data_IF_235413998501
#
_entry.id   IF_235413998501
#
_cell.length_a   1.000
_cell.length_b   1.000
_cell.length_c   1.000
_cell.angle_alpha   90.00
_cell.angle_beta   90.00
_cell.angle_gamma   90.00
#
_symmetry.space_group_name_H-M   'P 1'
#
loop_
_entity.id
_entity.type
_entity.pdbx_description
1 polymer ?
#
# COMPACT_ATOMS: atom_id res chain seq x y z
N UNK A 1 5.25 -7.98 -1.24
CA UNK A 1 5.44 -9.13 -1.97
C UNK A 1 4.21 -10.13 -1.95
N UNK A 2 4.17 -11.10 -3.55
CA UNK A 2 3.16 -12.04 -3.67
C UNK A 2 3.81 -13.03 -3.44
N UNK A 3 3.12 -13.73 -2.09
CA UNK A 3 2.95 -15.11 -2.22
C UNK A 3 1.88 -16.22 -2.36
N UNK A 4 1.56 -16.86 -3.39
CA UNK A 4 0.62 -17.86 -3.66
C UNK A 4 -0.68 -16.98 -3.44
N UNK A 5 -0.83 -15.53 -4.42
CA UNK A 5 -1.81 -14.27 -4.91
C UNK A 5 -1.87 -13.56 -3.65
N UNK A 6 -1.24 -13.83 -2.42
CA UNK A 6 -1.63 -13.03 -1.20
C UNK A 6 -0.84 -12.57 -0.54
N UNK A 7 -0.71 -11.53 0.13
CA UNK A 7 0.49 -10.49 0.98
C UNK A 7 1.16 -11.83 2.20
N UNK A 8 2.46 -11.26 2.69
CA UNK A 8 3.56 -12.37 3.50
C UNK A 8 2.29 -12.31 4.48
N UNK A 9 2.76 -13.53 5.56
CA UNK A 9 2.08 -13.13 6.54
C UNK A 9 2.18 -12.19 7.71
N UNK A 10 3.74 -11.36 7.60
CA UNK A 10 4.51 -10.69 8.54
C UNK A 10 3.29 -9.43 8.02
N UNK A 11 3.11 -8.84 6.72
CA UNK A 11 2.01 -7.56 5.90
C UNK A 11 0.77 -7.96 6.85
N UNK A 12 0.10 -9.24 7.21
CA UNK A 12 -0.98 -9.42 7.27
C UNK A 12 -1.11 -9.67 8.80
N UNK A 13 -0.24 -9.97 9.66
CA UNK A 13 0.04 -9.58 11.32
C UNK A 13 -0.32 -8.25 11.70
N UNK A 14 0.56 -7.56 10.82
CA UNK A 14 0.64 -5.92 10.89
C UNK A 14 -0.40 -5.59 10.76
N UNK A 15 -1.29 -6.12 9.68
CA UNK A 15 -2.87 -5.31 9.38
C UNK A 15 -3.98 -5.76 10.51
N UNK A 16 -3.53 -7.04 10.81
CA UNK A 16 -4.30 -7.88 12.28
C UNK A 16 -4.21 -7.11 13.39
N UNK A 17 -3.20 -6.94 13.53
CA UNK A 17 -2.97 -6.06 15.11
C UNK A 17 -3.29 -4.51 15.02
N UNK A 18 -2.59 -4.05 14.24
CA UNK A 18 -3.30 -2.40 14.13
C UNK A 18 -4.38 -2.10 13.66
N UNK A 19 -5.31 -2.98 12.93
CA UNK A 19 -6.64 -2.98 12.97
C UNK A 19 -7.56 -3.18 13.91
N UNK A 20 -7.01 -4.61 14.96
CA UNK A 20 -7.94 -4.60 16.29
C UNK A 20 -7.93 -3.29 17.33
N UNK A 21 -6.19 -3.00 17.01
CA UNK A 21 -6.28 -1.67 17.78
C UNK A 21 -6.63 -0.77 17.75
N UNK A 22 -6.54 -0.36 16.54
CA UNK A 22 -7.59 0.87 15.81
C UNK A 22 -8.88 0.79 16.31
N UNK A 23 -9.67 -0.01 15.65
CA UNK A 23 -11.39 -0.65 15.62
C UNK A 23 -11.50 -0.61 17.20
N UNK A 24 -11.49 -1.70 18.05
CA UNK A 24 -11.58 -2.41 19.31
C UNK A 24 -11.22 -1.76 20.39
N UNK A 25 -9.61 -0.89 20.03
CA UNK A 25 -9.44 -0.01 21.08
C UNK A 25 -9.56 1.34 21.13
N UNK A 26 -9.38 2.02 20.38
CA UNK A 26 -9.06 3.57 19.84
C UNK A 26 -10.85 3.83 19.05
N UNK A 27 -11.70 3.23 18.61
CA UNK A 27 -13.17 3.90 17.90
C UNK A 27 -12.42 4.03 16.44
N UNK A 28 -11.69 3.77 15.89
CA UNK A 28 -11.08 4.30 14.54
C UNK A 28 -10.55 5.40 14.17
N UNK A 29 -9.85 5.88 15.44
CA UNK A 29 -9.66 7.53 15.44
C UNK A 29 -8.11 7.63 14.90
N UNK A 30 -7.03 6.63 15.39
CA UNK A 30 -5.47 7.02 15.41
C UNK A 30 -5.25 7.42 13.78
N UNK A 31 -6.26 6.55 12.90
CA UNK A 31 -5.43 6.79 11.44
C UNK A 31 -6.65 7.49 10.68
N UNK A 32 -7.38 8.07 11.24
CA UNK A 32 -8.30 9.11 10.32
C UNK A 32 -8.03 10.40 10.00
N UNK A 33 -7.60 10.36 8.38
CA UNK A 33 -7.08 11.38 7.94
C UNK A 33 -5.94 11.40 7.43
N UNK A 34 -5.02 10.15 8.00
CA UNK A 34 -3.92 10.00 7.97
C UNK A 34 -4.02 9.80 6.16
N UNK A 35 -2.57 9.72 5.38
CA UNK A 35 -2.73 9.64 3.91
C UNK A 35 -1.87 8.04 3.80
N UNK A 36 -1.98 7.29 3.02
CA UNK A 36 -1.79 5.92 2.60
C UNK A 36 -1.82 5.45 1.46
N UNK A 37 -0.50 5.12 1.40
CA UNK A 37 -0.53 4.21 -0.31
C UNK A 37 -0.23 2.67 -0.07
N UNK A 38 -0.90 1.94 -1.45
CA UNK A 38 -0.39 0.42 -1.37
C UNK A 38 0.42 0.15 -2.42
N UNK A 39 1.91 -0.66 -2.22
CA UNK A 39 2.50 -1.17 -3.19
C UNK A 39 2.83 -2.85 -3.26
N UNK A 40 2.80 -3.40 -4.44
CA UNK A 40 2.82 -4.74 -4.34
C UNK A 40 4.03 -5.00 -5.80
N UNK A 41 5.09 -6.61 -5.16
CA UNK A 41 5.74 -6.78 -5.75
C UNK A 41 5.70 -8.57 -5.74
N UNK A 42 5.52 -8.72 -7.42
CA UNK A 42 5.04 -10.22 -7.94
C UNK A 42 6.11 -10.52 -8.93
N UNK A 43 6.57 -11.85 -9.05
CA UNK A 43 7.70 -12.50 -9.81
C UNK A 43 6.66 -12.59 -11.52
N UNK A 44 5.12 -12.52 -11.20
CA UNK A 44 4.23 -13.09 -12.33
C UNK A 44 2.89 -12.56 -12.15
N UNK A 45 2.22 -12.62 -11.00
CA UNK A 45 0.82 -12.90 -10.91
C UNK A 45 0.46 -12.67 -9.55
N UNK A 46 -0.51 -11.70 -9.01
CA UNK A 46 -1.10 -11.90 -7.89
C UNK A 46 -0.76 -10.08 -7.11
N UNK A 47 -0.27 -9.58 -8.26
CA UNK A 47 -0.07 -7.58 -7.87
C UNK A 47 -1.25 -7.08 -7.48
N UNK A 48 -2.46 -7.51 -8.17
CA UNK A 48 -3.43 -6.48 -8.16
C UNK A 48 -4.46 -7.26 -6.78
N UNK A 49 -4.27 -8.45 -6.15
CA UNK A 49 -5.02 -8.92 -5.21
C UNK A 49 -4.21 -8.59 -4.06
N UNK A 50 -2.62 -8.57 -3.92
CA UNK A 50 -1.67 -8.04 -3.20
C UNK A 50 -2.46 -6.51 -2.54
N UNK A 51 -2.40 -5.97 -3.68
CA UNK A 51 -2.59 -4.70 -3.46
C UNK A 51 -4.30 -4.15 -3.42
N UNK A 52 -5.15 -4.73 -3.77
CA UNK A 52 -6.25 -4.69 -3.27
C UNK A 52 -6.19 -4.92 -1.65
N UNK A 53 -5.68 -6.13 -0.86
CA UNK A 53 -6.16 -6.52 0.06
C UNK A 53 -5.20 -5.28 0.76
N UNK A 54 -3.97 -4.75 0.51
CA UNK A 54 -3.98 -3.77 1.36
C UNK A 54 -4.66 -2.58 1.62
N UNK A 55 -5.01 -1.91 0.21
CA UNK A 55 -6.13 -0.78 -0.11
C UNK A 55 -7.39 -0.93 1.16
N UNK A 56 -8.20 -2.57 0.68
CA UNK A 56 -9.41 -2.27 1.48
C UNK A 56 -8.60 -2.51 3.14
N UNK A 57 -8.03 -2.69 3.95
CA UNK A 57 -7.31 -2.14 4.97
C UNK A 57 -7.57 -0.91 5.50
N UNK A 58 -6.34 -0.20 4.49
CA UNK A 58 -6.34 1.42 4.11
C UNK A 58 -7.28 2.31 4.32
N UNK A 59 -8.23 1.76 3.26
CA UNK A 59 -9.84 2.43 3.40
C UNK A 59 -10.44 2.22 4.37
N UNK A 60 -10.51 1.19 5.48
CA UNK A 60 -11.46 1.07 6.19
C UNK A 60 -10.72 1.32 7.74
N UNK A 61 -9.96 2.00 7.76
CA UNK A 61 -8.95 2.71 8.75
C UNK A 61 -9.53 4.41 8.52
N UNK A 62 -10.26 4.97 7.80
CA UNK A 62 -10.28 5.96 7.01
C UNK A 62 -9.68 7.00 6.66
N UNK A 63 -8.37 6.20 6.28
CA UNK A 63 -7.09 7.00 5.54
C UNK A 63 -7.60 7.68 4.28
N UNK A 64 -6.80 8.23 3.66
CA UNK A 64 -6.78 9.27 2.23
C UNK A 64 -5.82 8.53 1.06
N UNK A 65 -6.34 7.96 0.52
CA UNK A 65 -5.21 7.23 -0.93
C UNK A 65 -5.53 8.55 -1.82
N UNK A 66 -4.24 8.73 -2.15
CA UNK A 66 -3.69 9.43 -3.30
C UNK A 66 -3.84 8.54 -4.91
N UNK A 67 -4.62 9.06 -5.53
CA UNK A 67 -4.32 8.55 -6.40
C UNK A 67 -3.18 9.13 -7.96
N UNK A 68 -3.26 8.06 -8.60
CA UNK A 68 -1.89 8.43 -9.88
C UNK A 68 -1.97 7.14 -10.84
N UNK A 69 -1.45 7.66 -11.61
CA UNK A 69 -1.71 7.28 -13.52
C UNK A 69 -1.97 5.60 -13.67
N UNK A 70 -1.52 4.68 -12.96
CA UNK A 70 -1.89 3.40 -13.00
C UNK A 70 -1.50 2.53 -11.13
N UNK A 71 -1.41 1.33 -11.12
CA UNK A 71 -1.30 1.12 -9.88
C UNK A 71 0.06 0.79 -9.63
N UNK A 72 0.07 0.80 -8.10
CA UNK A 72 2.26 0.86 -7.54
C UNK A 72 2.56 -0.82 -7.34
N UNK A 73 2.62 -1.23 -8.87
CA UNK A 73 2.94 -2.66 -8.88
C UNK A 73 3.98 -3.05 -9.60
N UNK A 74 5.00 -3.51 -9.03
CA UNK A 74 6.36 -3.76 -9.39
C UNK A 74 6.99 -5.68 -9.77
N UNK A 75 7.31 -5.71 -11.26
CA UNK A 75 7.53 -7.36 -11.39
C UNK A 75 9.26 -7.69 -11.08
N UNK A 76 9.62 -8.78 -10.34
CA UNK A 76 10.57 -9.14 -9.80
C UNK A 76 10.83 -10.25 -9.07
N UNK A 77 11.55 -11.11 -9.40
CA UNK A 77 11.95 -12.62 -9.04
C UNK A 77 12.82 -12.59 -7.34
N UNK A 78 14.10 -11.90 -7.53
CA UNK A 78 14.98 -11.94 -6.41
C UNK A 78 15.28 -10.10 -5.88
N UNK A 79 15.83 -10.11 -4.92
CA UNK A 79 15.79 -8.65 -4.53
C UNK A 79 16.96 -7.93 -5.39
N UNK A 80 16.17 -6.38 -5.70
CA UNK A 80 16.71 -5.90 -6.78
C UNK A 80 16.67 -6.02 -8.29
N UNK A 81 15.15 -7.17 -8.84
CA UNK A 81 15.01 -7.16 -9.65
C UNK A 81 14.17 -6.48 -10.41
N UNK A 82 13.44 -5.53 -9.19
CA UNK A 82 12.12 -4.58 -9.47
C UNK A 82 12.65 -3.70 -9.55
N UNK A 83 14.09 -3.08 -9.85
CA UNK A 83 14.69 -2.08 -10.26
C UNK A 83 14.80 -1.84 -12.20
N UNK A 84 14.72 -3.18 -12.40
CA UNK A 84 14.57 -3.37 -13.90
C UNK A 84 12.95 -3.26 -14.56
N UNK A 85 11.95 -3.28 -13.59
CA UNK A 85 10.71 -2.72 -13.81
C UNK A 85 10.74 -1.23 -13.98
N UNK A 86 11.02 -0.98 -15.25
CA UNK A 86 10.81 0.92 -15.32
C UNK A 86 9.36 1.46 -15.14
N UNK A 87 8.39 0.99 -15.45
CA UNK A 87 7.19 1.24 -15.18
C UNK A 87 6.45 1.05 -13.51
N UNK A 88 7.02 -0.42 -12.75
CA UNK A 88 6.86 -0.71 -11.68
C UNK A 88 7.48 0.42 -10.83
N UNK A 89 8.60 1.27 -11.21
CA UNK A 89 9.54 2.19 -10.62
C UNK A 89 8.87 3.50 -10.63
N UNK A 90 8.47 3.71 -11.52
CA UNK A 90 7.91 5.08 -12.34
C UNK A 90 6.80 5.40 -11.35
N UNK A 91 5.74 4.07 -11.53
CA UNK A 91 4.46 4.62 -10.59
C UNK A 91 4.47 4.05 -9.28
N UNK A 92 5.67 3.54 -8.30
CA UNK A 92 6.26 3.34 -6.94
C UNK A 92 5.95 5.35 -6.75
N UNK A 93 7.36 5.51 -7.62
CA UNK A 93 7.31 7.09 -7.59
C UNK A 93 6.60 8.14 -7.65
N UNK A 94 5.67 8.14 -8.45
CA UNK A 94 3.95 8.86 -8.77
C UNK A 94 3.64 9.00 -7.59
N UNK A 95 3.37 7.90 -6.91
CA UNK A 95 2.95 7.08 -5.51
C UNK A 95 3.29 7.98 -4.31
N UNK A 96 4.33 8.15 -4.38
CA UNK A 96 5.68 8.88 -3.13
C UNK A 96 5.45 9.95 -3.68
N UNK A 97 5.09 10.78 -4.83
CA UNK A 97 5.14 12.09 -5.01
C UNK A 97 3.55 12.55 -4.49
N UNK A 98 2.38 11.64 -5.10
CA UNK A 98 1.19 11.90 -4.82
C UNK A 98 0.70 12.03 -3.44
N UNK A 99 1.67 11.16 -2.14
CA UNK A 99 1.21 11.00 -1.00
C UNK A 99 2.03 12.55 -0.49
N UNK A 100 2.93 12.92 -0.74
CA UNK A 100 4.10 14.23 -0.13
C UNK A 100 3.03 15.27 -0.70
N UNK A 101 2.86 15.33 -2.18
CA UNK A 101 1.64 16.38 -2.36
C UNK A 101 0.42 16.64 -1.50
N UNK A 102 -0.16 15.73 -1.21
CA UNK A 102 -1.25 15.89 -0.71
C UNK A 102 -1.01 15.77 0.94
N UNK A 103 0.07 15.50 1.91
CA UNK A 103 0.84 15.84 2.98
C UNK A 103 1.11 17.07 3.10
N UNK A 104 1.28 18.20 2.31
CA UNK A 104 1.86 19.25 2.03
C UNK A 104 0.33 19.58 1.98
N UNK A 105 -0.61 19.47 1.63
CA UNK A 105 -1.90 20.29 0.77
C UNK A 105 -2.68 20.53 2.46
N UNK A 106 -2.68 18.97 3.11
CA UNK A 106 -3.27 18.79 4.56
C UNK A 106 -2.85 19.48 5.89
N UNK A 107 -1.64 20.31 5.95
CA UNK A 107 -0.62 20.72 6.63
C UNK A 107 -1.07 21.69 6.44
N UNK A 108 -2.05 22.84 5.87
CA UNK A 108 -2.56 24.15 5.94
C UNK A 108 -4.08 23.57 6.45
#
# INVERSE_FOLDING_TARGET
PSYFESMTPQMKALIDRSGYYNSSARGRTVFEGKIAGAMSVARRTGLANVWTQQLLFILSQKMIVPGIASYANAVGQAPGDVLQDEEGMRTSHDLGVAVAKLAMRLKE
#
